data_IF_426176878965
#
_entry.id   IF_426176878965
#
_cell.length_a   1.000
_cell.length_b   1.000
_cell.length_c   1.000
_cell.angle_alpha   90.00
_cell.angle_beta   90.00
_cell.angle_gamma   90.00
#
_symmetry.space_group_name_H-M   'P 1'
#
loop_
_entity.id
_entity.type
_entity.pdbx_description
1 polymer ?
#
# COMPACT_ATOMS: atom_id res chain seq x y z
N UNK A 1 -26.35 63.71 -63.12
CA UNK A 1 -26.76 62.66 -61.63
C UNK A 1 -25.60 62.27 -61.38
N UNK A 2 -24.18 61.64 -61.76
CA UNK A 2 -23.48 60.97 -61.30
C UNK A 2 -22.75 61.64 -59.94
N UNK A 3 -22.75 62.81 -59.89
CA UNK A 3 -21.96 63.60 -58.89
C UNK A 3 -22.90 63.06 -57.26
N UNK A 4 -23.65 63.44 -57.34
CA UNK A 4 -24.99 62.99 -55.88
C UNK A 4 -24.63 61.58 -55.79
N UNK A 5 -24.36 60.67 -56.74
CA UNK A 5 -24.57 59.14 -56.48
C UNK A 5 -23.16 58.84 -55.95
N UNK A 6 -21.92 59.42 -56.57
CA UNK A 6 -20.34 58.93 -55.73
C UNK A 6 -20.45 59.69 -54.29
N UNK A 7 -21.32 61.13 -53.94
CA UNK A 7 -21.37 61.49 -52.50
C UNK A 7 -22.06 60.53 -51.64
N UNK A 8 -23.02 59.57 -52.27
CA UNK A 8 -23.77 58.65 -51.12
C UNK A 8 -22.83 57.54 -51.67
N UNK A 9 -21.70 56.79 -52.16
CA UNK A 9 -20.99 56.00 -52.49
C UNK A 9 -19.59 56.08 -51.27
N UNK A 10 -19.37 57.55 -51.51
CA UNK A 10 -18.53 58.22 -50.33
C UNK A 10 -18.60 57.99 -49.03
N UNK A 11 -19.75 58.72 -48.81
CA UNK A 11 -20.55 58.47 -47.46
C UNK A 11 -20.99 57.04 -46.96
N UNK A 12 -21.23 55.83 -47.72
CA UNK A 12 -21.76 54.87 -47.78
C UNK A 12 -20.23 53.84 -47.09
N UNK A 13 -19.27 53.84 -47.88
CA UNK A 13 -18.04 53.72 -47.65
C UNK A 13 -17.13 54.17 -46.52
N UNK A 14 -17.28 55.48 -46.01
CA UNK A 14 -17.12 55.60 -44.77
C UNK A 14 -17.71 55.84 -43.53
N UNK A 15 -19.20 55.43 -43.65
CA UNK A 15 -19.32 54.62 -42.51
C UNK A 15 -19.08 53.38 -42.14
N UNK A 16 -19.27 52.61 -43.02
CA UNK A 16 -18.20 51.17 -43.48
C UNK A 16 -16.91 51.03 -43.13
N UNK A 17 -16.09 51.74 -43.35
CA UNK A 17 -14.79 51.72 -42.67
C UNK A 17 -14.87 52.13 -40.98
N UNK A 18 -15.57 52.85 -41.40
CA UNK A 18 -15.71 54.02 -39.55
C UNK A 18 -16.31 52.31 -38.32
N UNK A 19 -17.11 51.67 -38.96
CA UNK A 19 -17.92 50.37 -38.30
C UNK A 19 -17.30 49.51 -38.45
N UNK A 20 -16.14 49.49 -39.62
CA UNK A 20 -15.17 48.22 -39.37
C UNK A 20 -13.89 48.44 -38.30
N UNK A 21 -13.64 49.98 -38.69
CA UNK A 21 -12.29 50.27 -38.16
C UNK A 21 -12.72 50.55 -36.52
N UNK A 22 -13.96 50.46 -36.14
CA UNK A 22 -14.35 50.02 -34.55
C UNK A 22 -14.75 48.88 -34.21
N UNK A 23 -15.24 48.03 -34.96
CA UNK A 23 -15.13 46.65 -34.42
C UNK A 23 -13.35 46.23 -34.34
N UNK A 24 -12.84 46.73 -34.89
CA UNK A 24 -10.93 45.70 -34.96
C UNK A 24 -10.52 46.68 -34.27
N UNK A 25 -10.71 47.76 -33.90
CA UNK A 25 -10.65 48.46 -31.95
C UNK A 25 -11.12 47.49 -30.90
N UNK A 26 -12.00 47.47 -30.74
CA UNK A 26 -12.90 46.54 -30.11
C UNK A 26 -12.30 45.07 -30.27
N UNK A 27 -12.06 44.43 -31.38
CA UNK A 27 -11.50 42.92 -31.58
C UNK A 27 -9.87 43.06 -30.60
N UNK A 28 -8.96 44.11 -30.82
CA UNK A 28 -8.09 44.42 -30.38
C UNK A 28 -7.81 44.38 -28.60
N UNK A 29 -8.61 45.34 -28.22
CA UNK A 29 -8.57 45.82 -27.21
C UNK A 29 -9.49 44.05 -26.16
N UNK A 30 -10.21 43.40 -26.65
CA UNK A 30 -10.53 42.09 -26.59
C UNK A 30 -9.68 41.05 -26.39
N UNK A 31 -8.61 41.21 -27.58
CA UNK A 31 -7.70 39.98 -27.43
C UNK A 31 -6.22 40.87 -26.40
N UNK A 32 -6.19 41.65 -25.92
CA UNK A 32 -5.22 42.80 -25.41
C UNK A 32 -5.93 41.68 -23.62
N UNK A 33 -7.46 41.91 -23.18
CA UNK A 33 -7.48 41.32 -22.42
C UNK A 33 -7.73 40.28 -22.03
N UNK A 34 -8.09 39.55 -22.66
CA UNK A 34 -8.09 37.84 -23.12
C UNK A 34 -6.56 37.56 -22.72
N UNK A 35 -5.69 38.22 -23.46
CA UNK A 35 -4.45 38.07 -23.13
C UNK A 35 -4.10 38.14 -22.13
N UNK A 36 -4.13 39.17 -21.37
CA UNK A 36 -3.77 39.27 -19.83
C UNK A 36 -4.50 38.53 -18.83
N UNK A 37 -6.02 38.32 -19.44
CA UNK A 37 -6.77 37.08 -18.47
C UNK A 37 -5.62 35.70 -18.09
N UNK A 38 -5.46 35.51 -19.50
CA UNK A 38 -4.83 34.39 -19.33
C UNK A 38 -3.33 34.09 -18.82
N UNK A 39 -2.96 34.89 -18.98
CA UNK A 39 -1.66 35.63 -18.17
C UNK A 39 -1.67 35.11 -16.81
N UNK A 40 -2.75 35.95 -16.46
CA UNK A 40 -2.61 36.52 -14.68
C UNK A 40 -3.39 34.91 -14.35
N UNK A 41 -3.78 34.03 -15.38
CA UNK A 41 -4.38 32.69 -14.59
C UNK A 41 -3.22 31.58 -14.83
N UNK A 42 -2.45 31.70 -15.89
CA UNK A 42 -1.29 30.78 -16.01
C UNK A 42 -0.40 31.11 -14.90
N UNK A 43 -0.21 32.24 -14.81
CA UNK A 43 0.94 33.00 -13.21
C UNK A 43 0.04 32.66 -11.88
N UNK A 44 -0.83 32.37 -11.22
CA UNK A 44 -1.56 32.04 -10.61
C UNK A 44 -1.32 30.31 -10.43
N UNK A 45 -1.42 29.84 -11.29
CA UNK A 45 -1.63 28.17 -11.81
C UNK A 45 -0.50 27.76 -11.33
N UNK A 46 0.49 28.33 -12.13
CA UNK A 46 2.06 28.13 -12.10
C UNK A 46 2.67 28.40 -10.78
N UNK A 47 2.04 29.19 -9.89
CA UNK A 47 2.42 29.37 -8.35
C UNK A 47 1.95 28.49 -7.58
N UNK A 48 0.21 28.22 -7.58
CA UNK A 48 -0.27 26.92 -6.92
C UNK A 48 0.17 25.10 -7.28
N UNK A 49 0.93 25.31 -8.55
CA UNK A 49 1.33 23.88 -8.96
C UNK A 49 2.61 23.93 -8.09
N UNK A 50 3.75 24.90 -8.19
CA UNK A 50 5.28 25.23 -7.46
C UNK A 50 4.87 25.14 -5.59
N UNK A 51 3.97 25.71 -5.82
CA UNK A 51 3.41 25.42 -3.34
C UNK A 51 3.10 23.99 -3.42
N UNK A 52 2.30 23.23 -4.30
CA UNK A 52 2.01 22.13 -4.46
C UNK A 52 3.53 21.18 -3.92
N UNK A 53 4.07 20.69 -4.90
CA UNK A 53 5.54 20.75 -5.49
C UNK A 53 6.55 20.86 -4.46
N UNK A 54 6.84 22.11 -3.91
CA UNK A 54 7.67 22.10 -2.69
C UNK A 54 7.16 21.42 -1.39
N UNK A 55 5.68 21.93 -0.80
CA UNK A 55 5.14 20.79 0.12
C UNK A 55 5.33 19.16 -0.08
N UNK A 56 4.73 18.82 -1.14
CA UNK A 56 5.09 17.06 -1.79
C UNK A 56 6.47 17.19 -1.35
N UNK A 57 7.71 17.88 -1.41
CA UNK A 57 8.97 17.55 -1.49
C UNK A 57 9.21 17.52 0.05
N UNK A 58 8.49 18.49 0.68
CA UNK A 58 8.61 18.62 2.15
C UNK A 58 8.02 17.20 3.08
N UNK A 59 7.19 16.67 2.95
CA UNK A 59 6.98 15.45 3.34
C UNK A 59 7.22 14.37 2.63
N UNK A 60 7.53 14.68 1.16
CA UNK A 60 8.72 13.10 0.66
C UNK A 60 9.72 13.51 1.96
N UNK A 61 11.05 14.27 2.19
CA UNK A 61 11.66 14.14 2.76
C UNK A 61 11.93 14.22 4.52
N UNK A 62 10.49 14.54 5.31
CA UNK A 62 9.99 14.40 6.31
C UNK A 62 8.85 14.47 6.57
N UNK A 63 8.81 12.93 7.07
CA UNK A 63 7.39 12.20 6.60
C UNK A 63 5.96 12.80 7.61
N UNK A 64 7.03 13.64 8.84
CA UNK A 64 6.29 13.91 9.76
C UNK A 64 5.77 15.24 9.32
N UNK A 65 6.08 16.11 8.79
CA UNK A 65 5.88 17.74 8.24
C UNK A 65 4.39 17.76 7.83
N UNK A 66 3.80 18.29 8.63
CA UNK A 66 2.23 18.67 8.61
C UNK A 66 2.06 20.26 8.47
N UNK A 67 2.99 21.42 8.88
CA UNK A 67 2.89 22.31 9.51
C UNK A 67 2.36 23.10 8.16
N UNK A 68 2.40 22.91 6.86
CA UNK A 68 2.56 23.69 5.98
C UNK A 68 3.30 25.07 5.62
N UNK A 69 2.84 25.66 4.22
CA UNK A 69 3.98 26.69 4.35
C UNK A 69 3.10 27.94 4.70
N UNK A 70 3.23 29.40 5.43
CA UNK A 70 2.53 29.92 5.34
C UNK A 70 2.53 31.49 4.38
N UNK A 71 1.73 32.09 4.44
CA UNK A 71 1.63 33.09 2.83
C UNK A 71 2.95 33.53 2.51
N UNK A 72 3.59 33.44 1.68
CA UNK A 72 4.96 33.76 0.81
C UNK A 72 4.92 33.89 -0.24
N UNK A 73 5.84 35.10 -0.81
CA UNK A 73 6.15 35.75 -1.75
C UNK A 73 6.96 34.81 -2.60
N UNK A 74 6.40 34.82 -3.95
CA UNK A 74 6.91 33.71 -5.08
C UNK A 74 6.30 34.22 -6.56
N UNK A 75 7.39 34.19 -7.47
CA UNK A 75 7.07 34.65 -9.16
C UNK A 75 6.03 35.87 -8.71
N UNK A 76 6.08 36.97 -7.75
CA UNK A 76 5.64 38.34 -8.15
C UNK A 76 3.90 37.91 -7.54
N UNK A 77 3.33 37.28 -6.77
CA UNK A 77 2.19 36.73 -6.20
C UNK A 77 2.42 36.57 -5.17
N UNK A 78 1.88 36.06 -3.77
CA UNK A 78 1.82 34.94 -2.87
C UNK A 78 1.40 33.27 -2.74
N UNK A 79 2.22 32.43 -2.49
CA UNK A 79 1.75 31.50 -1.90
C UNK A 79 1.30 31.15 -0.83
N UNK A 80 0.50 29.96 0.18
CA UNK A 80 0.17 29.74 1.33
C UNK A 80 -0.37 28.20 0.94
N UNK A 81 0.26 26.99 1.99
CA UNK A 81 -0.07 25.59 1.76
C UNK A 81 -0.88 25.05 3.03
N UNK A 82 -1.14 24.62 3.05
CA UNK A 82 -2.06 23.64 4.79
C UNK A 82 -1.70 21.72 4.38
N UNK A 83 -1.78 21.56 4.98
CA UNK A 83 -1.46 19.97 5.24
C UNK A 83 -2.22 19.19 5.99
N UNK A 84 -3.46 18.71 5.58
CA UNK A 84 -4.59 17.64 6.52
C UNK A 84 -3.94 16.49 6.89
N UNK A 85 -4.56 15.99 7.45
CA UNK A 85 -4.68 14.12 7.89
C UNK A 85 -6.35 14.08 7.40
N UNK A 86 -6.19 13.62 6.67
CA UNK A 86 -7.99 13.09 6.45
C UNK A 86 -8.46 11.69 7.10
N UNK A 87 -7.55 11.21 6.83
CA UNK A 87 -7.88 9.67 7.96
C UNK A 87 -6.44 9.03 8.04
N UNK A 88 -6.70 9.25 9.79
CA UNK A 88 -5.82 8.52 10.99
C UNK A 88 -4.58 7.06 11.07
N UNK A 89 -6.35 6.31 10.82
CA UNK A 89 -5.80 5.13 10.45
C UNK A 89 -4.99 4.49 9.13
N UNK A 90 -5.64 4.87 8.22
CA UNK A 90 -4.92 5.02 6.64
C UNK A 90 -3.51 5.83 6.36
N UNK A 91 -3.55 7.21 7.15
CA UNK A 91 -2.69 8.38 7.56
C UNK A 91 -2.67 8.73 5.73
N UNK A 92 -3.85 9.21 5.55
CA UNK A 92 -3.87 9.98 3.98
C UNK A 92 -4.01 11.24 4.76
N UNK A 93 -3.28 11.98 3.71
CA UNK A 93 -2.64 13.48 3.88
C UNK A 93 -3.55 14.05 2.82
N UNK A 94 -3.60 15.32 2.96
CA UNK A 94 -3.88 16.38 1.84
C UNK A 94 -3.24 17.60 1.69
N UNK A 95 -2.69 18.09 0.65
CA UNK A 95 -2.20 19.24 0.68
C UNK A 95 -2.55 20.33 -0.21
N UNK A 96 -3.42 21.19 0.66
CA UNK A 96 -4.14 22.16 -0.21
C UNK A 96 -3.29 23.61 -0.26
N UNK A 97 -2.70 23.51 -1.68
CA UNK A 97 -1.98 24.87 -2.13
C UNK A 97 -2.53 25.88 -3.01
N UNK A 98 -2.91 27.50 -2.38
CA UNK A 98 -3.64 28.06 -2.92
C UNK A 98 -2.44 29.25 -3.05
N UNK A 99 -2.45 29.67 -4.64
CA UNK A 99 -1.71 30.32 -5.36
C UNK A 99 -2.46 31.89 -5.64
N UNK A 100 -2.03 32.88 -4.82
CA UNK A 100 -2.54 34.38 -5.28
C UNK A 100 -1.63 35.39 -6.38
N UNK A 101 -2.29 35.82 -7.42
CA UNK A 101 -1.83 36.68 -8.23
C UNK A 101 -2.83 37.98 -8.51
N UNK A 102 -2.11 39.16 -8.14
CA UNK A 102 -3.32 40.20 -7.93
C UNK A 102 -4.71 39.68 -7.01
N UNK A 103 -5.64 39.82 -7.83
CA UNK A 103 -7.03 39.65 -7.22
C UNK A 103 -7.29 38.26 -7.44
N UNK A 104 -6.91 37.52 -8.52
CA UNK A 104 -6.65 35.87 -8.77
C UNK A 104 -6.50 35.26 -7.60
N UNK A 105 -7.30 33.98 -7.66
CA UNK A 105 -6.64 32.77 -6.63
C UNK A 105 -6.98 31.48 -7.88
N UNK A 106 -5.73 30.39 -7.29
CA UNK A 106 -6.16 29.28 -8.31
C UNK A 106 -5.96 28.56 -7.09
N UNK A 107 -6.52 27.28 -7.05
CA UNK A 107 -5.67 26.17 -5.75
C UNK A 107 -5.91 24.65 -6.43
N UNK A 108 -4.87 24.28 -6.22
CA UNK A 108 -4.08 22.92 -6.50
C UNK A 108 -4.43 21.78 -4.55
N UNK A 109 -4.95 21.19 -4.76
CA UNK A 109 -5.27 19.83 -3.99
C UNK A 109 -4.94 18.59 -4.10
N UNK A 110 -3.64 18.29 -3.73
CA UNK A 110 -3.04 16.63 -3.44
C UNK A 110 -3.28 15.89 -2.79
N UNK A 111 -3.47 14.49 -2.98
CA UNK A 111 -4.08 13.48 -1.73
C UNK A 111 -2.54 12.36 -1.78
N UNK A 112 -2.23 12.45 -0.66
CA UNK A 112 -0.93 11.46 -0.47
C UNK A 112 -1.27 10.56 0.76
N UNK A 113 -0.82 9.31 0.02
CA UNK A 113 -1.32 8.21 1.15
C UNK A 113 -0.07 7.63 1.32
N UNK A 114 0.53 6.96 2.46
CA UNK A 114 1.72 5.92 2.77
C UNK A 114 1.84 4.73 1.74
N UNK A 115 3.03 4.47 1.20
CA UNK A 115 2.95 3.45 1.05
C UNK A 115 3.43 2.17 1.71
N UNK A 116 2.57 1.22 1.48
CA UNK A 116 2.60 -0.10 2.41
C UNK A 116 3.54 -0.99 2.15
N UNK A 117 3.98 -1.72 3.14
CA UNK A 117 4.60 -3.18 2.46
C UNK A 117 3.31 -3.84 2.32
N UNK A 118 2.36 -4.00 2.67
CA UNK A 118 1.01 -4.67 1.69
C UNK A 118 1.18 -5.33 0.16
N UNK A 119 1.66 -4.21 -0.50
CA UNK A 119 1.70 -4.12 -2.16
C UNK A 119 2.48 -4.95 -2.90
N UNK A 120 3.62 -5.98 -1.91
CA UNK A 120 4.12 -6.51 -2.05
C UNK A 120 4.20 -8.33 -1.95
N UNK A 121 3.65 -9.33 -2.94
CA UNK A 121 3.23 -10.80 -3.10
C UNK A 121 4.55 -10.76 -2.42
N UNK A 122 5.16 -10.70 -2.34
CA UNK A 122 6.91 -11.65 -1.42
C UNK A 122 7.70 -10.14 -1.32
N UNK A 123 8.11 -10.18 0.30
CA UNK A 123 9.02 -9.24 0.43
C UNK A 123 9.94 -9.93 1.48
N UNK A 124 11.52 -10.33 1.08
CA UNK A 124 12.40 -10.52 2.48
C UNK A 124 13.39 -9.55 2.55
N UNK A 125 13.73 -9.73 3.83
CA UNK A 125 15.09 -8.83 4.15
C UNK A 125 16.26 -10.06 3.58
N UNK A 126 16.37 -10.86 4.45
CA UNK A 126 17.27 -12.30 4.41
C UNK A 126 16.72 -13.31 3.37
N UNK A 127 17.32 -14.02 2.75
CA UNK A 127 16.59 -14.90 1.73
C UNK A 127 17.37 -16.21 2.30
N UNK A 128 18.31 -16.37 3.49
CA UNK A 128 18.45 -17.54 4.10
C UNK A 128 19.34 -18.44 3.02
N UNK A 129 20.08 -17.85 1.89
CA UNK A 129 20.74 -18.83 0.59
C UNK A 129 19.64 -19.83 -0.34
N UNK A 130 18.28 -19.49 0.02
CA UNK A 130 17.31 -20.43 -0.84
C UNK A 130 16.94 -20.02 -2.23
N UNK A 131 16.96 -20.97 -2.85
CA UNK A 131 16.92 -20.61 -4.46
C UNK A 131 15.34 -20.78 -5.24
N UNK A 132 15.19 -19.40 -6.13
CA UNK A 132 13.89 -19.49 -6.53
C UNK A 132 13.76 -20.62 -7.61
N UNK A 133 13.02 -21.34 -8.22
CA UNK A 133 13.10 -22.42 -9.23
C UNK A 133 11.90 -22.61 -10.02
N UNK A 134 12.35 -23.32 -11.53
CA UNK A 134 10.94 -23.60 -12.25
C UNK A 134 9.85 -23.14 -11.66
N UNK A 135 9.55 -24.02 -10.59
CA UNK A 135 8.02 -24.53 -9.76
C UNK A 135 7.92 -23.01 -9.00
N UNK A 136 8.25 -22.11 -9.37
CA UNK A 136 8.19 -20.83 -8.03
C UNK A 136 7.76 -19.97 -9.28
N UNK A 137 6.13 -19.79 -8.86
CA UNK A 137 5.85 -18.27 -9.91
C UNK A 137 5.59 -17.29 -8.53
N UNK A 138 5.33 -15.92 -8.53
CA UNK A 138 4.93 -14.75 -7.60
C UNK A 138 4.05 -14.07 -8.78
N UNK A 139 2.80 -13.55 -8.50
CA UNK A 139 1.89 -13.32 -9.25
C UNK A 139 1.62 -11.69 -9.09
N UNK A 140 2.48 -11.11 -8.12
CA UNK A 140 2.64 -9.65 -7.97
C UNK A 140 4.00 -8.88 -7.78
N UNK A 141 4.15 -7.64 -6.97
CA UNK A 141 5.10 -6.80 -6.90
C UNK A 141 6.00 -8.12 -5.83
N UNK A 142 7.72 -8.44 -6.48
CA UNK A 142 8.60 -9.00 -5.31
C UNK A 142 9.48 -8.09 -5.10
N UNK A 143 10.22 -7.97 -3.82
CA UNK A 143 10.95 -7.31 -3.25
C UNK A 143 12.04 -8.23 -2.55
N UNK A 144 13.60 -8.26 -2.55
CA UNK A 144 14.37 -8.78 -1.77
C UNK A 144 15.72 -7.75 -1.20
N UNK A 145 15.93 -7.44 -0.41
CA UNK A 145 16.96 -6.82 0.35
C UNK A 145 18.36 -7.89 0.05
N UNK A 146 18.18 -9.21 -0.13
CA UNK A 146 19.32 -9.62 -0.12
C UNK A 146 19.85 -10.04 -1.67
N UNK A 147 20.65 -11.30 -1.69
CA UNK A 147 21.23 -11.62 -2.98
C UNK A 147 19.56 -12.65 -3.73
N UNK A 148 19.27 -12.35 -4.94
CA UNK A 148 17.93 -12.89 -5.44
C UNK A 148 18.51 -13.89 -6.23
N UNK A 149 18.71 -15.05 -5.51
CA UNK A 149 19.05 -16.86 -5.84
C UNK A 149 18.05 -17.38 -7.00
N UNK A 150 18.45 -17.33 -8.26
CA UNK A 150 17.62 -18.14 -9.29
C UNK A 150 17.98 -19.25 -9.84
N UNK A 151 17.15 -20.29 -10.26
CA UNK A 151 17.41 -21.34 -10.75
C UNK A 151 16.51 -22.08 -11.49
N UNK A 152 16.65 -22.51 -12.66
CA UNK A 152 15.84 -22.92 -13.98
C UNK A 152 14.81 -22.25 -14.25
N UNK A 153 14.86 -21.25 -15.01
CA UNK A 153 13.59 -20.26 -15.00
C UNK A 153 12.57 -19.91 -14.07
N UNK A 154 12.82 -19.30 -12.99
CA UNK A 154 11.73 -19.04 -12.13
C UNK A 154 10.82 -17.83 -13.14
N UNK A 155 9.29 -17.41 -12.75
CA UNK A 155 8.48 -16.85 -13.05
C UNK A 155 8.14 -15.87 -12.25
N UNK A 156 8.21 -14.45 -12.66
CA UNK A 156 7.79 -13.25 -11.94
C UNK A 156 6.56 -12.26 -12.95
N UNK A 157 5.47 -12.31 -12.65
CA UNK A 157 4.70 -11.38 -13.23
C UNK A 157 4.65 -9.91 -12.90
N UNK A 158 5.14 -9.70 -11.82
CA UNK A 158 5.32 -7.59 -11.17
C UNK A 158 6.12 -7.29 -11.50
N UNK A 159 6.49 -6.35 -10.95
CA UNK A 159 7.84 -5.94 -10.69
C UNK A 159 8.30 -6.40 -9.90
N UNK A 160 9.70 -6.92 -10.60
CA UNK A 160 10.90 -7.33 -9.36
C UNK A 160 11.89 -7.13 -9.58
N UNK A 161 12.41 -6.23 -7.95
CA UNK A 161 13.40 -5.77 -7.30
C UNK A 161 14.10 -6.13 -6.84
N UNK A 162 15.58 -5.98 -6.40
CA UNK A 162 16.78 -6.62 -5.60
C UNK A 162 17.74 -5.28 -5.01
N UNK A 163 18.37 -5.38 -3.68
CA UNK A 163 19.42 -4.66 -3.34
C UNK A 163 20.77 -5.14 -3.58
N UNK A 164 20.59 -6.21 -3.74
CA UNK A 164 21.60 -6.77 -3.86
C UNK A 164 22.30 -7.19 -5.33
N UNK A 165 22.88 -8.91 -5.50
CA UNK A 165 22.92 -9.35 -6.86
C UNK A 165 21.85 -10.17 -7.50
N UNK A 166 21.20 -10.46 -8.12
CA UNK A 166 20.55 -11.29 -9.24
C UNK A 166 21.60 -12.48 -9.35
N UNK A 167 22.08 -14.11 -8.63
CA UNK A 167 22.62 -15.14 -8.73
C UNK A 167 22.36 -15.90 -9.53
N UNK A 168 22.70 -16.91 -10.03
CA UNK A 168 22.68 -17.91 -11.11
C UNK A 168 23.32 -19.84 -10.22
N UNK A 169 22.53 -20.24 -10.59
CA UNK A 169 23.27 -21.66 -9.66
C UNK A 169 24.33 -22.13 -10.78
N UNK A 170 23.81 -22.31 -12.45
CA UNK A 170 24.18 -23.19 -13.47
C UNK A 170 24.94 -21.85 -14.35
N UNK A 171 24.45 -20.57 -14.10
CA UNK A 171 24.77 -19.44 -15.00
C UNK A 171 23.35 -18.65 -16.07
N UNK A 172 23.78 -17.82 -16.32
CA UNK A 172 22.09 -16.95 -17.32
C UNK A 172 21.70 -17.72 -17.96
N UNK A 173 22.34 -18.42 -19.05
CA UNK A 173 21.80 -18.93 -20.04
C UNK A 173 20.54 -20.02 -19.78
N UNK A 174 20.72 -20.85 -18.36
CA UNK A 174 19.92 -21.81 -18.15
C UNK A 174 18.88 -21.23 -16.54
N UNK A 175 19.34 -19.85 -16.31
CA UNK A 175 18.40 -19.91 -14.92
C UNK A 175 17.90 -18.42 -15.06
N UNK A 176 18.01 -17.57 -16.15
CA UNK A 176 17.33 -16.69 -16.42
C UNK A 176 16.09 -16.43 -15.98
N UNK A 177 15.37 -15.27 -14.87
CA UNK A 177 14.05 -15.80 -14.77
C UNK A 177 13.37 -14.90 -15.63
N UNK A 178 12.08 -15.23 -15.82
CA UNK A 178 11.07 -15.11 -16.73
C UNK A 178 10.15 -13.76 -15.95
N UNK A 179 10.75 -12.19 -16.36
CA UNK A 179 10.25 -11.08 -15.42
C UNK A 179 9.59 -10.60 -16.66
N UNK A 180 7.93 -10.51 -16.31
CA UNK A 180 7.59 -9.67 -17.46
C UNK A 180 6.77 -8.81 -16.44
N UNK A 181 6.70 -8.25 -15.43
CA UNK A 181 6.77 -7.09 -14.82
C UNK A 181 8.07 -5.96 -14.87
N UNK A 182 8.73 -6.98 -15.56
CA UNK A 182 10.67 -6.19 -15.40
C UNK A 182 10.96 -6.58 -14.24
N UNK A 183 12.57 -6.18 -14.22
CA UNK A 183 13.26 -6.21 -13.30
C UNK A 183 14.56 -5.35 -12.60
N UNK A 184 14.67 -4.67 -11.71
CA UNK A 184 15.45 -3.43 -11.43
C UNK A 184 16.37 -4.13 -9.81
N UNK A 185 17.55 -3.28 -10.06
CA UNK A 185 18.81 -3.76 -9.38
C UNK A 185 19.32 -2.64 -8.40
N UNK A 186 19.72 -2.94 -7.44
CA UNK A 186 19.94 -1.78 -6.12
C UNK A 186 18.71 -1.10 -5.28
N UNK A 187 17.73 -1.45 -5.84
CA UNK A 187 16.77 -1.24 -4.51
C UNK A 187 16.48 -1.01 -3.76
N UNK A 188 16.61 -0.18 -2.48
CA UNK A 188 17.05 -0.31 -1.18
C UNK A 188 15.90 -0.24 -0.46
N UNK A 189 14.78 -0.91 0.22
CA UNK A 189 13.69 -0.72 0.65
C UNK A 189 13.71 -1.48 2.37
N UNK A 190 14.42 -1.11 3.05
CA UNK A 190 14.39 -1.83 4.62
C UNK A 190 13.43 -1.69 5.16
N UNK A 191 13.31 -3.29 6.04
CA UNK A 191 12.05 -2.87 7.01
C UNK A 191 11.86 -2.41 8.01
N UNK A 192 10.90 -1.71 8.62
CA UNK A 192 10.81 -0.86 9.95
C UNK A 192 11.08 -1.85 11.00
N UNK A 193 11.83 -1.37 11.94
CA UNK A 193 12.38 -2.15 13.08
C UNK A 193 11.19 -1.55 14.11
N UNK A 194 10.07 -0.59 14.03
CA UNK A 194 9.42 -0.30 15.04
C UNK A 194 8.00 -0.33 14.22
N UNK A 195 7.65 -1.22 13.62
CA UNK A 195 6.57 -1.50 12.62
C UNK A 195 5.15 -1.51 13.67
N UNK A 196 5.25 -1.95 15.15
CA UNK A 196 3.98 -2.72 15.72
C UNK A 196 3.95 -1.28 17.00
N UNK A 197 4.86 -0.08 17.15
CA UNK A 197 4.38 0.89 17.74
C UNK A 197 3.25 2.27 17.30
N UNK A 198 3.20 1.99 16.01
CA UNK A 198 2.14 2.71 15.36
C UNK A 198 0.90 2.17 15.45
N UNK A 199 1.06 0.57 15.65
CA UNK A 199 -0.03 -0.37 15.48
C UNK A 199 -0.73 -0.23 16.94
N UNK A 200 -0.21 -1.02 17.73
CA UNK A 200 -0.57 -0.48 18.95
C UNK A 200 -1.04 0.97 19.53
N UNK A 201 -0.54 2.36 19.00
CA UNK A 201 -1.32 3.23 19.30
C UNK A 201 -2.82 3.68 18.54
N UNK A 202 -2.55 2.56 17.22
CA UNK A 202 -3.96 3.17 16.52
C UNK A 202 -4.99 1.63 17.62
N UNK A 203 -4.43 0.41 18.00
CA UNK A 203 -5.23 0.24 18.95
C UNK A 203 -5.63 0.15 19.79
N UNK A 204 -5.28 1.70 21.02
CA UNK A 204 -5.39 2.18 21.93
C UNK A 204 -6.78 3.21 21.39
N UNK A 205 -6.42 4.04 20.01
CA UNK A 205 -7.28 5.09 19.53
C UNK A 205 -8.55 4.64 18.46
N UNK A 206 -9.57 3.72 19.38
CA UNK A 206 -10.75 3.29 18.62
C UNK A 206 -10.99 1.82 18.09
N UNK A 207 -9.61 1.51 18.76
CA UNK A 207 -9.06 -0.69 18.34
C UNK A 207 -9.35 -1.39 19.52
N UNK A 208 -8.86 -2.40 19.62
CA UNK A 208 -8.90 -3.63 20.55
C UNK A 208 -7.72 -3.91 21.13
N UNK A 209 -7.24 -3.51 22.25
CA UNK A 209 -5.89 -3.87 22.80
C UNK A 209 -5.94 -4.73 23.84
N UNK A 210 -5.10 -5.97 23.30
CA UNK A 210 -4.87 -7.37 24.60
C UNK A 210 -4.05 -7.08 25.86
N UNK A 211 -3.86 -6.71 26.66
CA UNK A 211 -2.80 -6.63 27.79
C UNK A 211 -2.93 -7.67 28.84
N UNK A 212 -1.76 -8.02 29.51
CA UNK A 212 -1.53 -9.19 30.77
C UNK A 212 -2.05 -10.51 30.50
N UNK A 213 -2.43 -11.17 28.64
CA UNK A 213 -3.03 -12.22 28.44
C UNK A 213 -1.42 -12.74 27.99
N UNK A 214 -1.44 -14.29 28.21
CA UNK A 214 0.20 -14.52 27.47
C UNK A 214 -0.42 -15.20 26.37
N UNK A 215 -1.81 -15.97 26.00
CA UNK A 215 -1.83 -16.50 24.88
C UNK A 215 -2.97 -16.01 24.49
N UNK A 216 -4.25 -15.07 23.08
CA UNK A 216 -5.10 -14.92 23.12
C UNK A 216 -5.35 -15.83 21.81
N UNK A 217 -6.43 -16.60 21.86
CA UNK A 217 -7.26 -17.50 20.66
C UNK A 217 -8.21 -16.25 20.44
N UNK A 218 -8.15 -16.21 18.65
CA UNK A 218 -8.92 -15.64 17.96
C UNK A 218 -9.57 -16.13 16.67
N UNK A 219 -10.98 -16.48 17.04
CA UNK A 219 -11.95 -17.39 15.75
C UNK A 219 -12.60 -16.05 15.29
N UNK A 220 -12.30 -15.76 14.06
CA UNK A 220 -13.29 -14.95 13.54
C UNK A 220 -14.40 -16.33 12.82
N UNK A 221 -15.92 -15.14 12.75
CA UNK A 221 -16.62 -15.70 12.92
C UNK A 221 -18.11 -14.96 12.11
N UNK A 222 -17.53 -14.63 10.44
CA UNK A 222 -17.61 -14.07 10.34
C UNK A 222 -17.78 -12.44 10.35
N UNK A 223 -19.32 -11.90 11.03
CA UNK A 223 -19.27 -10.62 11.33
C UNK A 223 -18.81 -10.58 13.13
N UNK A 224 -18.66 -11.55 13.47
CA UNK A 224 -18.13 -11.50 15.23
C UNK A 224 -16.59 -12.23 15.36
N UNK A 225 -16.10 -11.87 16.08
CA UNK A 225 -15.00 -12.86 16.63
C UNK A 225 -15.10 -13.45 17.90
N UNK A 226 -15.09 -14.54 18.20
CA UNK A 226 -14.17 -15.66 19.01
C UNK A 226 -12.99 -15.22 20.22
N UNK A 227 -13.01 -14.99 20.94
CA UNK A 227 -11.78 -14.67 22.01
C UNK A 227 -12.26 -15.75 23.14
N UNK A 228 -10.84 -16.37 23.12
CA UNK A 228 -10.17 -17.11 24.92
C UNK A 228 -9.06 -16.75 25.01
N UNK A 229 -8.71 -16.95 26.19
CA UNK A 229 -7.21 -17.02 26.56
C UNK A 229 -6.62 -17.86 27.53
N UNK A 230 -7.34 -19.54 27.29
CA UNK A 230 -6.91 -20.48 27.43
C UNK A 230 -7.32 -21.84 26.52
N UNK A 231 -7.04 -22.48 26.53
CA UNK A 231 -7.27 -23.98 25.46
C UNK A 231 -8.65 -24.24 25.84
N UNK A 232 -8.92 -24.71 27.05
CA UNK A 232 -10.13 -25.21 27.40
C UNK A 232 -11.06 -24.58 28.09
N UNK A 233 -11.08 -23.12 27.62
CA UNK A 233 -11.97 -22.41 28.08
C UNK A 233 -13.08 -22.09 27.34
N UNK A 234 -14.38 -21.36 27.60
CA UNK A 234 -15.71 -21.08 26.79
C UNK A 234 -15.10 -19.83 26.25
N UNK A 235 -15.58 -19.86 24.81
CA UNK A 235 -15.25 -18.42 24.02
C UNK A 235 -16.24 -17.17 24.23
N UNK A 236 -15.88 -16.02 24.11
CA UNK A 236 -16.51 -14.84 24.44
C UNK A 236 -17.02 -14.77 22.63
N UNK A 237 -17.64 -14.52 22.44
CA UNK A 237 -18.40 -13.74 21.14
C UNK A 237 -18.52 -12.39 21.31
N UNK A 238 -17.64 -11.88 20.48
CA UNK A 238 -18.44 -10.27 20.23
C UNK A 238 -18.85 -9.71 18.86
N UNK A 239 -19.30 -8.64 18.63
CA UNK A 239 -19.17 -8.62 16.79
C UNK A 239 -17.79 -7.54 16.57
N UNK A 240 -17.47 -8.05 15.61
CA UNK A 240 -15.81 -7.36 15.70
C UNK A 240 -15.70 -6.07 15.20
N UNK A 241 -16.85 -5.30 14.57
CA UNK A 241 -16.79 -4.43 14.45
C UNK A 241 -17.10 -3.25 15.77
N UNK A 242 -17.57 -3.97 16.58
CA UNK A 242 -18.02 -3.29 18.12
C UNK A 242 -16.40 -3.31 18.61
N UNK A 243 -16.11 -4.85 18.49
CA UNK A 243 -14.92 -4.62 19.12
C UNK A 243 -13.77 -3.74 18.91
N UNK A 244 -12.81 -3.70 17.26
CA UNK A 244 -12.83 -2.88 16.83
C UNK A 244 -13.12 -1.91 15.70
N UNK A 245 -13.66 -0.69 15.67
CA UNK A 245 -14.22 -0.12 14.92
C UNK A 245 -13.64 0.27 13.91
N UNK A 246 -12.32 0.91 14.06
CA UNK A 246 -11.06 0.95 13.26
C UNK A 246 -10.28 0.19 12.70
N UNK A 247 -10.61 -1.32 12.75
CA UNK A 247 -10.05 -2.21 12.09
C UNK A 247 -8.86 -2.79 13.12
N UNK A 248 -8.00 -2.55 13.78
CA UNK A 248 -6.98 -2.84 14.70
C UNK A 248 -7.17 -3.62 15.82
N UNK A 249 -6.58 -5.01 15.83
CA UNK A 249 -6.81 -5.91 17.08
C UNK A 249 -5.53 -6.20 17.61
N UNK A 250 -4.75 -5.77 18.87
CA UNK A 250 -3.52 -5.77 18.94
C UNK A 250 -3.57 -6.22 19.93
N UNK A 251 -2.40 -7.89 20.24
CA UNK A 251 -1.90 -8.46 21.38
C UNK A 251 -1.11 -8.01 21.78
N UNK A 252 -0.87 -7.23 22.76
CA UNK A 252 0.57 -6.96 23.37
C UNK A 252 1.56 -7.80 24.63
N UNK A 253 2.93 -7.79 24.44
CA UNK A 253 3.37 -9.13 24.66
C UNK A 253 2.84 -10.47 24.87
N UNK A 254 2.22 -11.02 23.65
CA UNK A 254 1.31 -11.97 23.53
C UNK A 254 1.77 -12.99 22.49
N UNK A 255 1.04 -14.25 22.90
CA UNK A 255 1.10 -15.38 21.40
C UNK A 255 0.09 -15.07 20.88
N UNK A 256 -0.74 -15.04 19.73
CA UNK A 256 -2.25 -15.05 19.15
C UNK A 256 -2.42 -16.49 18.57
N UNK A 257 -3.24 -17.40 18.33
CA UNK A 257 -3.94 -18.29 17.51
C UNK A 257 -4.92 -17.93 16.74
N UNK A 258 -4.55 -18.34 15.78
CA UNK A 258 -5.54 -17.68 14.75
C UNK A 258 -6.43 -18.42 13.61
N UNK A 259 -7.89 -17.97 13.37
CA UNK A 259 -8.63 -19.04 12.53
C UNK A 259 -9.83 -18.49 11.85
N UNK A 260 -10.56 -18.83 11.26
CA UNK A 260 -12.00 -18.94 10.78
C UNK A 260 -11.85 -17.39 9.51
N UNK A 261 -13.40 -17.06 9.41
CA UNK A 261 -13.61 -16.59 8.00
C UNK A 261 -14.00 -15.02 8.45
N UNK A 262 -13.49 -14.10 7.85
CA UNK A 262 -12.93 -12.88 8.25
C UNK A 262 -14.00 -11.96 7.37
N UNK A 263 -14.90 -11.29 7.88
CA UNK A 263 -15.86 -10.17 7.24
C UNK A 263 -15.85 -8.73 7.52
N UNK A 264 -15.07 -8.13 6.50
CA UNK A 264 -14.93 -6.42 6.94
C UNK A 264 -13.32 -6.74 6.82
N UNK A 265 -12.83 -5.19 7.48
CA UNK A 265 -11.35 -5.21 7.34
C UNK A 265 -10.62 -5.14 8.46
N UNK A 266 -9.24 -6.16 8.74
CA UNK A 266 -8.93 -6.18 10.26
C UNK A 266 -7.50 -6.22 9.68
N UNK A 267 -6.97 -6.20 11.11
CA UNK A 267 -5.52 -6.38 11.12
C UNK A 267 -4.74 -6.47 12.34
N UNK A 268 -4.32 -7.79 12.88
CA UNK A 268 -3.89 -8.18 13.80
C UNK A 268 -2.20 -7.78 14.07
N UNK A 269 -2.23 -7.04 15.32
CA UNK A 269 -0.60 -6.74 15.63
C UNK A 269 -0.95 -7.58 16.99
N UNK A 270 0.86 -7.97 16.67
CA UNK A 270 1.10 -9.05 18.09
C UNK A 270 2.69 -8.73 18.17
N UNK A 271 2.78 -7.60 19.77
CA UNK A 271 4.15 -7.26 19.60
C UNK A 271 5.06 -8.35 20.66
N UNK A 272 6.08 -8.41 21.44
CA UNK A 272 6.93 -9.22 22.17
C UNK A 272 7.95 -7.98 22.81
N UNK A 273 7.94 -8.34 24.45
CA UNK A 273 9.14 -7.54 25.15
C UNK A 273 10.08 -9.17 25.38
N UNK A 274 9.32 -10.37 25.16
CA UNK A 274 10.53 -11.88 25.35
C UNK A 274 10.38 -12.37 23.86
N UNK A 275 11.26 -13.47 23.78
CA UNK A 275 11.33 -13.97 22.58
C UNK A 275 10.16 -15.40 22.61
N UNK A 276 9.72 -15.30 23.88
CA UNK A 276 8.73 -16.44 23.72
C UNK A 276 7.36 -15.51 23.18
N UNK A 277 6.91 -14.33 23.19
CA UNK A 277 5.93 -13.94 22.46
C UNK A 277 6.20 -12.94 21.32
N UNK A 278 5.15 -11.99 20.69
CA UNK A 278 5.28 -11.61 19.91
C UNK A 278 4.97 -12.47 18.22
N UNK A 279 3.77 -13.73 18.54
CA UNK A 279 3.86 -14.70 17.58
C UNK A 279 2.85 -14.64 17.54
N UNK A 280 2.33 -15.16 15.72
CA UNK A 280 1.32 -15.81 15.51
C UNK A 280 1.19 -16.98 15.16
N UNK A 281 0.29 -17.74 15.55
CA UNK A 281 -0.36 -19.48 15.31
C UNK A 281 -0.87 -19.40 14.31
N UNK A 282 -1.30 -20.09 13.13
CA UNK A 282 -2.41 -20.42 11.88
C UNK A 282 -3.06 -21.56 12.43
N UNK A 283 -4.22 -21.46 13.69
CA UNK A 283 -4.17 -22.76 14.15
C UNK A 283 -5.18 -23.59 12.91
N UNK A 284 -5.45 -23.17 12.15
CA UNK A 284 -6.77 -23.71 10.76
C UNK A 284 -6.92 -22.25 9.86
N UNK A 285 -7.22 -22.72 8.61
CA UNK A 285 -7.56 -21.74 7.41
C UNK A 285 -8.13 -20.15 8.46
N UNK A 286 -7.77 -19.23 7.61
CA UNK A 286 -8.00 -18.09 7.83
C UNK A 286 -8.75 -17.29 6.63
N UNK A 287 -9.52 -17.09 6.12
CA UNK A 287 -10.53 -16.76 4.97
C UNK A 287 -11.09 -15.35 4.77
N UNK A 288 -11.01 -14.85 3.57
CA UNK A 288 -12.54 -13.87 3.33
C UNK A 288 -13.58 -14.66 3.67
N UNK A 289 -14.45 -13.70 4.40
CA UNK A 289 -16.06 -14.55 4.11
C UNK A 289 -16.50 -14.67 2.49
N UNK A 290 -16.11 -13.63 1.76
CA UNK A 290 -16.36 -13.74 0.32
C UNK A 290 -14.95 -13.42 0.16
N UNK A 291 -14.41 -14.25 -0.71
CA UNK A 291 -13.46 -14.56 -1.75
C UNK A 291 -13.60 -13.63 -2.92
N UNK A 292 -12.70 -12.78 -3.01
CA UNK A 292 -12.72 -11.36 -4.30
C UNK A 292 -12.57 -12.23 -5.81
N UNK A 293 -11.87 -13.28 -5.41
CA UNK A 293 -11.42 -13.82 -6.67
C UNK A 293 -13.04 -14.39 -7.70
N UNK A 294 -13.92 -14.30 -6.73
CA UNK A 294 -15.19 -14.86 -6.97
C UNK A 294 -16.23 -13.93 -6.78
N UNK A 295 -16.11 -13.05 -6.06
CA UNK A 295 -16.53 -11.87 -5.27
C UNK A 295 -15.52 -10.47 -5.19
N UNK A 296 -15.98 -9.94 -6.81
CA UNK A 296 -14.83 -8.58 -6.81
C UNK A 296 -14.55 -7.84 -5.71
N UNK A 297 -16.34 -6.99 -5.50
CA UNK A 297 -16.79 -6.40 -4.94
C UNK A 297 -16.41 -6.07 -3.19
N UNK A 298 -16.13 -7.73 -3.03
CA UNK A 298 -15.90 -7.90 -1.49
C UNK A 298 -14.92 -7.12 -1.17
N UNK A 299 -15.02 -6.15 0.18
CA UNK A 299 -13.97 -5.88 1.12
C UNK A 299 -13.71 -6.47 2.43
N UNK A 300 -13.85 -7.43 2.28
CA UNK A 300 -12.70 -8.18 3.57
C UNK A 300 -11.80 -8.10 3.21
N UNK A 301 -10.83 -7.45 4.30
CA UNK A 301 -9.45 -7.55 4.23
C UNK A 301 -8.23 -8.05 5.43
N UNK A 302 -7.27 -8.48 5.16
CA UNK A 302 -7.12 -8.94 6.56
C UNK A 302 -5.34 -8.97 6.66
N UNK A 303 -4.57 -8.05 7.86
CA UNK A 303 -3.97 -8.18 7.71
C UNK A 303 -3.30 -8.83 9.51
N UNK A 304 -2.06 -9.46 9.29
CA UNK A 304 -1.27 -10.21 10.16
C UNK A 304 -0.10 -9.52 10.46
N UNK A 305 0.54 -8.48 11.68
CA UNK A 305 1.12 -8.67 11.77
C UNK A 305 2.11 -8.92 13.49
N UNK A 306 3.19 -9.39 13.20
CA UNK A 306 3.73 -9.99 14.27
C UNK A 306 5.10 -9.63 14.65
N UNK A 307 5.95 -9.28 15.69
CA UNK A 307 7.66 -8.92 16.12
C UNK A 307 7.96 -9.81 15.43
N UNK A 308 7.36 -11.02 16.17
CA UNK A 308 8.30 -12.57 15.63
C UNK A 308 8.15 -13.35 14.35
N UNK A 309 7.43 -14.46 15.11
CA UNK A 309 7.13 -15.52 14.36
C UNK A 309 5.52 -15.49 13.13
N UNK A 310 5.65 -15.46 12.21
CA UNK A 310 3.89 -16.57 12.23
C UNK A 310 4.30 -17.45 11.49
N UNK A 311 3.51 -18.67 12.04
CA UNK A 311 3.68 -20.07 11.95
C UNK A 311 2.39 -21.03 11.92
N UNK A 312 2.69 -21.40 11.16
CA UNK A 312 1.49 -22.66 10.50
C UNK A 312 1.73 -23.55 11.60
N UNK A 313 0.48 -24.25 12.35
CA UNK A 313 0.79 -24.98 13.56
C UNK A 313 0.54 -26.44 12.92
N UNK A 314 1.30 -27.30 13.34
CA UNK A 314 1.34 -28.18 13.24
C UNK A 314 0.17 -29.21 14.85
N UNK A 315 -0.39 -29.50 13.40
CA UNK A 315 -2.07 -30.05 14.40
C UNK A 315 -2.80 -30.76 13.09
N UNK A 316 -3.93 -31.50 13.33
CA UNK A 316 -4.81 -32.63 12.65
C UNK A 316 -5.24 -31.88 11.47
N UNK A 317 -6.02 -30.29 11.75
CA UNK A 317 -6.48 -29.44 10.68
C UNK A 317 -5.55 -29.01 9.55
N UNK A 318 -4.29 -28.94 9.64
CA UNK A 318 -2.83 -28.11 8.77
C UNK A 318 -2.16 -29.69 8.43
N UNK A 319 -2.85 -30.46 8.42
CA UNK A 319 -2.29 -32.23 7.54
C UNK A 319 -2.67 -32.47 6.38
N UNK A 320 -3.74 -31.28 5.78
CA UNK A 320 -4.21 -31.60 4.71
C UNK A 320 -4.59 -30.56 3.85
N UNK A 321 -4.04 -29.60 3.63
CA UNK A 321 -3.79 -28.02 3.44
C UNK A 321 -4.09 -26.98 3.86
N UNK A 322 -3.64 -25.88 3.57
CA UNK A 322 -4.43 -24.50 4.40
C UNK A 322 -4.82 -23.43 3.74
N UNK A 323 -5.54 -22.45 3.71
CA UNK A 323 -5.85 -21.85 3.24
C UNK A 323 -5.63 -20.28 4.36
N UNK A 324 -4.83 -19.29 3.79
CA UNK A 324 -4.98 -18.13 4.13
C UNK A 324 -5.01 -17.11 2.95
N UNK A 325 -5.76 -16.00 3.86
CA UNK A 325 -6.22 -15.04 3.06
C UNK A 325 -5.65 -13.82 3.81
N UNK A 326 -4.33 -13.62 3.88
CA UNK A 326 -4.10 -12.66 4.57
C UNK A 326 -2.49 -11.55 3.91
N UNK A 327 -2.46 -10.41 4.46
CA UNK A 327 -1.29 -9.97 3.72
C UNK A 327 -0.40 -10.09 4.88
N UNK A 328 0.62 -10.46 5.31
CA UNK A 328 1.49 -11.37 6.52
C UNK A 328 2.74 -10.32 6.19
N UNK A 329 2.99 -10.12 7.60
CA UNK A 329 4.34 -9.22 8.06
C UNK A 329 4.98 -9.36 9.31
N UNK A 330 6.51 -9.85 8.91
CA UNK A 330 7.41 -10.05 10.53
C UNK A 330 8.11 -9.26 10.46
N UNK A 331 8.11 -8.38 11.63
CA UNK A 331 9.49 -7.72 11.48
C UNK A 331 10.50 -7.78 12.00
N UNK A 332 11.19 -8.94 13.03
CA UNK A 332 12.26 -9.99 13.34
C UNK A 332 12.59 -10.83 12.76
N UNK A 333 11.40 -11.94 12.26
CA UNK A 333 11.61 -13.91 11.58
C UNK A 333 10.86 -13.66 10.23
N UNK A 334 10.33 -14.40 9.92
CA UNK A 334 8.99 -14.49 9.29
C UNK A 334 8.15 -15.52 9.44
N UNK A 335 7.29 -16.11 8.22
CA UNK A 335 6.45 -16.65 7.86
C UNK A 335 6.84 -18.19 7.62
N UNK A 336 6.62 -19.42 8.46
CA UNK A 336 6.42 -20.47 8.24
C UNK A 336 5.67 -21.52 8.77
N UNK A 337 6.68 -22.89 8.65
CA UNK A 337 5.60 -24.16 9.32
C UNK A 337 6.43 -24.28 10.64
N UNK A 338 5.48 -25.04 11.55
CA UNK A 338 5.80 -25.30 12.90
C UNK A 338 6.70 -26.83 12.16
N UNK A 339 7.70 -27.25 12.95
CA UNK A 339 8.11 -28.72 12.22
C UNK A 339 8.28 -29.41 11.08
N UNK A 340 8.72 -28.12 10.01
CA UNK A 340 8.71 -27.84 8.81
C UNK A 340 9.34 -29.66 7.77
N UNK A 341 10.15 -29.33 8.90
CA UNK A 341 11.40 -30.64 8.16
C UNK A 341 10.96 -32.11 8.55
N UNK A 342 10.22 -32.06 9.85
CA UNK A 342 9.44 -33.59 10.43
C UNK A 342 8.39 -33.65 11.23
N UNK A 343 7.21 -32.74 10.04
CA UNK A 343 5.98 -32.81 10.10
C UNK A 343 5.88 -33.81 8.91
N UNK A 344 4.60 -34.12 8.96
CA UNK A 344 4.15 -35.43 7.40
C UNK A 344 4.01 -34.16 6.95
N UNK A 345 3.85 -34.84 5.36
CA UNK A 345 3.37 -33.83 4.15
C UNK A 345 2.01 -33.45 4.74
N UNK A 346 1.79 -32.46 4.61
CA UNK A 346 0.54 -31.64 5.09
C UNK A 346 0.06 -30.98 3.66
N UNK A 347 0.03 -31.30 2.45
CA UNK A 347 -0.73 -30.57 1.21
C UNK A 347 -0.04 -29.15 1.03
N UNK A 348 -0.66 -28.00 -0.07
CA UNK A 348 -0.41 -27.59 0.12
C UNK A 348 -1.21 -25.94 0.86
N UNK A 349 -0.12 -24.71 0.56
CA UNK A 349 -0.20 -23.51 1.83
C UNK A 349 -0.76 -22.65 0.22
N UNK A 350 -2.52 -22.48 0.28
CA UNK A 350 -3.01 -21.49 -0.32
C UNK A 350 -3.19 -20.51 0.02
N UNK A 351 -2.35 -19.29 -0.18
CA UNK A 351 -2.46 -18.08 0.20
C UNK A 351 -2.96 -16.88 -0.66
N UNK A 352 -3.79 -16.32 -0.62
CA UNK A 352 -4.22 -15.36 -1.22
C UNK A 352 -3.51 -13.93 -0.50
N UNK A 353 -2.83 -13.41 -0.80
CA UNK A 353 -2.01 -11.85 -0.15
C UNK A 353 -0.88 -11.35 -0.49
N UNK A 354 0.31 -11.09 0.65
CA UNK A 354 1.34 -11.14 0.58
C UNK A 354 2.16 -11.50 1.95
N UNK A 355 3.80 -12.13 1.82
CA UNK A 355 4.89 -12.40 2.31
C UNK A 355 5.67 -11.08 2.93
N UNK A 356 4.99 -10.46 3.86
CA UNK A 356 6.65 -9.69 4.32
C UNK A 356 7.30 -10.05 5.35
N UNK A 357 8.65 -10.59 5.09
CA UNK A 357 9.59 -11.20 6.20
C UNK A 357 10.87 -10.72 6.35
N UNK A 358 11.46 -10.57 7.74
CA UNK A 358 12.89 -10.46 7.89
C UNK A 358 13.53 -11.08 7.46
N UNK A 359 13.15 -12.57 7.58
CA UNK A 359 14.19 -13.84 7.61
C UNK A 359 13.29 -14.38 6.59
N UNK A 360 13.44 -15.30 5.55
CA UNK A 360 12.70 -16.15 4.64
C UNK A 360 12.58 -17.52 5.71
N UNK A 361 11.40 -18.09 6.21
CA UNK A 361 11.38 -19.39 6.71
C UNK A 361 11.40 -20.20 5.90
N UNK A 362 11.33 -21.92 6.51
CA UNK A 362 11.19 -22.21 5.39
C UNK A 362 9.57 -23.55 6.34
N UNK A 363 8.91 -23.72 5.04
CA UNK A 363 7.36 -24.82 5.54
C UNK A 363 7.44 -26.18 4.88
N UNK A 364 8.31 -26.62 4.22
CA UNK A 364 8.66 -28.02 3.90
C UNK A 364 10.27 -28.24 2.97
N UNK A 365 10.17 -29.48 3.22
CA UNK A 365 11.37 -29.62 2.78
C UNK A 365 10.85 -31.07 1.84
N UNK A 366 11.81 -30.93 0.39
CA UNK A 366 11.52 -31.36 -1.06
C UNK A 366 13.19 -32.68 -1.06
N UNK A 367 12.60 -33.47 -1.91
CA UNK A 367 13.47 -34.16 -2.48
C UNK A 367 13.41 -34.43 -3.94
N UNK A 368 14.48 -33.82 -4.96
CA UNK A 368 14.38 -33.40 -6.20
C UNK A 368 13.14 -32.42 -6.65
N UNK A 369 12.02 -33.10 -6.73
CA UNK A 369 10.77 -32.21 -7.33
C UNK A 369 9.28 -32.81 -6.20
N UNK A 370 9.67 -33.85 -5.21
CA UNK A 370 9.08 -34.18 -4.20
C UNK A 370 8.89 -33.78 -3.11
N UNK A 371 7.85 -33.13 -2.65
CA UNK A 371 7.80 -32.92 -0.89
C UNK A 371 8.03 -34.19 -0.14
N UNK A 372 8.74 -33.71 0.91
CA UNK A 372 9.14 -34.93 1.83
C UNK A 372 8.99 -34.68 3.41
N UNK A 373 8.44 -33.35 3.74
CA UNK A 373 7.60 -32.98 4.87
C UNK A 373 6.96 -31.25 4.78
N UNK A 374 6.17 -31.32 5.16
CA UNK A 374 5.85 -29.74 5.42
C UNK A 374 4.94 -29.43 4.41
N UNK A 375 4.73 -28.42 3.57
CA UNK A 375 3.98 -27.83 2.88
C UNK A 375 4.23 -27.35 1.33
N UNK A 376 3.16 -27.59 0.27
CA UNK A 376 3.74 -27.19 -1.07
C UNK A 376 3.19 -25.82 -1.09
N UNK A 377 3.89 -24.54 -2.26
CA UNK A 377 3.47 -23.42 -1.66
C UNK A 377 2.78 -23.42 -3.02
N UNK A 378 1.67 -22.67 -2.89
CA UNK A 378 0.51 -22.11 -4.00
C UNK A 378 0.38 -20.50 -3.11
N UNK A 379 1.24 -19.62 -3.76
CA UNK A 379 1.02 -18.26 -3.17
C UNK A 379 0.54 -16.94 -4.46
N UNK A 380 -0.75 -16.47 -4.06
CA UNK A 380 -1.06 -15.67 -5.04
C UNK A 380 -1.33 -14.67 -4.49
N UNK A 381 -1.44 -13.55 -5.15
CA UNK A 381 -1.23 -12.53 -4.57
C UNK A 381 -2.71 -11.60 -5.06
N UNK A 382 -2.84 -10.79 -3.57
CA UNK A 382 -4.37 -10.00 -3.74
C UNK A 382 -4.10 -8.91 -4.60
N UNK A 383 -4.71 -8.70 -5.71
CA UNK A 383 -4.13 -7.47 -6.35
C UNK A 383 -5.03 -6.22 -6.01
N UNK A 384 -5.38 -6.52 -5.15
CA UNK A 384 -6.31 -5.46 -4.68
C UNK A 384 -5.57 -4.33 -3.93
N UNK A 385 -4.75 -5.53 -2.93
CA UNK A 385 -3.23 -4.94 -1.76
C UNK A 385 -2.51 -3.84 -2.41
N UNK A 386 -2.63 -3.09 -4.28
CA UNK A 386 -1.61 -2.38 -4.50
C UNK A 386 -2.49 -1.14 -4.07
N UNK A 387 -3.91 -0.87 -4.17
CA UNK A 387 -4.90 0.35 -3.94
C UNK A 387 -5.71 0.14 -2.70
N UNK A 388 -5.81 -0.57 -1.74
CA UNK A 388 -6.45 -0.58 -0.27
C UNK A 388 -4.94 -1.73 0.29
N UNK A 389 -5.32 -1.18 1.53
CA UNK A 389 -4.42 -2.15 2.61
C UNK A 389 -5.23 -2.26 3.84
N UNK A 390 -4.30 -3.23 4.69
CA UNK A 390 -5.55 -3.43 5.56
C UNK A 390 -5.08 -2.74 7.02
N UNK A 391 -6.19 -1.93 7.43
CA UNK A 391 -6.18 -1.14 8.38
C UNK A 391 -4.60 -0.71 9.16
N UNK A 392 -4.12 0.31 9.25
CA UNK A 392 -2.79 0.13 10.21
C UNK A 392 -1.88 -0.28 9.64
N UNK A 393 -2.22 -1.22 8.31
CA UNK A 393 -0.24 -2.08 7.95
C UNK A 393 0.65 -1.33 7.84
N UNK A 394 2.04 -2.23 7.98
CA UNK A 394 3.27 -0.75 8.69
C UNK A 394 3.54 -0.72 6.90
N UNK A 395 3.80 0.44 7.31
CA UNK A 395 4.22 1.46 6.08
C UNK A 395 5.61 1.52 5.41
N UNK A 396 6.30 1.82 4.62
CA UNK A 396 7.72 1.70 3.30
C UNK A 396 8.21 3.24 4.32
N UNK A 397 8.11 4.13 4.63
CA UNK A 397 8.16 4.82 5.04
C UNK A 397 8.21 6.30 4.13
N UNK A 398 7.56 5.87 3.02
CA UNK A 398 7.20 6.73 1.80
C UNK A 398 5.86 7.30 1.45
N UNK A 399 5.63 8.61 1.35
CA UNK A 399 4.02 8.85 0.62
C UNK A 399 4.03 8.80 -0.52
N UNK A 400 3.17 8.17 -1.28
CA UNK A 400 2.72 8.22 -3.07
C UNK A 400 1.54 9.31 -2.95
N UNK A 401 1.53 9.83 -4.01
CA UNK A 401 0.45 10.73 -4.89
C UNK A 401 -0.62 9.78 -5.25
N UNK A 402 -1.81 9.99 -4.73
CA UNK A 402 -2.76 8.88 -5.16
C UNK A 402 -3.63 9.78 -6.05
N UNK A 403 -3.79 11.13 -5.76
CA UNK A 403 -3.98 12.15 -6.38
C UNK A 403 -3.61 13.43 -6.57
N UNK A 404 -4.19 14.25 -8.01
CA UNK A 404 -3.30 15.78 -7.87
C UNK A 404 -4.60 16.36 -8.74
N UNK A 405 -5.53 17.64 -8.54
CA UNK A 405 -6.15 18.16 -9.05
C UNK A 405 -5.70 19.72 -8.81
N UNK A 406 -5.68 20.34 -10.19
CA UNK A 406 -5.19 21.80 -10.18
C UNK A 406 -7.00 22.62 -10.78
#
# INVERSE_FOLDING_TARGET
MGGKAALFLVMGFSLLFMVVAQNFGNISTRAVDNMVDYHDQTVVHNIAVSAANMAAHKIYLDNSWVTGFPETNFMGGTFEVSVDIINVVQNIRRITATGTYRDITNQVVVTLSPSRFSKFAYYSENEEGIWWTSNDTVWGPFHTQDHFRVSRHPTFYGKATTKKNLIYQNGKKNDYPNFFGGFEKGVNLPLLTDALTPLEALADDDGYKFTGEDTVYLTFDEDSIKIRYEWNKLDTTVLTSSLAPNGVIFAKNSVVRLKGNVKGQYTIGVSASTSGQGKVYLDDNIVYNKDPRTYPNSSDLLGIVAKNHILITQNAANNDDITIHASIYSESYGFGAQNYDTRPVSGDINLLGGIIQKNRQAVGTFSGTTITHGFTKQYKYDDRLMMIYPPGFPGTERFEIVSWLE
#
